data_IF_178306993448
#
_entry.id   IF_178306993448
#
_cell.length_a   1.000
_cell.length_b   1.000
_cell.length_c   1.000
_cell.angle_alpha   90.00
_cell.angle_beta   90.00
_cell.angle_gamma   90.00
#
_symmetry.space_group_name_H-M   'P 1'
#
loop_
_entity.id
_entity.type
_entity.pdbx_description
1 polymer ?
#
# COMPACT_ATOMS: atom_id res chain seq x y z
N UNK A 1 13.41 13.91 -0.61
CA UNK A 1 12.71 12.74 -0.48
C UNK A 1 13.91 12.11 -1.71
N UNK A 2 14.06 10.49 -1.02
CA UNK A 2 14.80 9.49 -2.06
C UNK A 2 14.41 9.67 -3.79
N UNK A 3 15.33 9.15 -4.65
CA UNK A 3 14.82 9.08 -5.87
C UNK A 3 14.11 7.77 -6.10
N UNK A 4 13.18 7.84 -6.68
CA UNK A 4 11.94 6.47 -6.91
C UNK A 4 13.41 5.24 -7.32
N UNK A 5 13.41 4.32 -6.72
CA UNK A 5 14.41 2.99 -7.44
C UNK A 5 14.02 3.06 -9.16
N UNK A 6 14.33 2.39 -9.87
CA UNK A 6 14.37 1.84 -11.38
C UNK A 6 13.14 1.41 -11.43
N UNK A 7 13.66 -0.23 -10.21
CA UNK A 7 12.44 -0.93 -10.22
C UNK A 7 11.46 -0.51 -9.85
N UNK A 8 11.00 0.14 -9.36
CA UNK A 8 9.52 0.96 -8.90
C UNK A 8 9.15 1.21 -10.36
N UNK A 9 9.94 2.08 -10.81
CA UNK A 9 9.16 2.85 -11.88
C UNK A 9 8.73 2.02 -13.03
N UNK A 10 9.73 0.26 -13.16
CA UNK A 10 9.27 -0.30 -13.96
C UNK A 10 7.97 -0.96 -13.79
N UNK A 11 7.83 -1.14 -12.69
CA UNK A 11 6.56 -1.61 -12.13
C UNK A 11 5.20 -1.19 -12.24
N UNK A 12 5.53 0.20 -13.04
CA UNK A 12 3.98 0.63 -14.00
C UNK A 12 3.29 -0.62 -14.65
N UNK A 13 4.17 -1.10 -15.65
CA UNK A 13 3.53 -1.98 -16.48
C UNK A 13 2.98 -3.13 -16.18
N UNK A 14 2.91 -3.47 -14.92
CA UNK A 14 1.43 -4.87 -14.11
C UNK A 14 1.69 -4.20 -12.64
N UNK A 15 0.02 -3.95 -12.42
CA UNK A 15 0.07 -3.64 -11.45
C UNK A 15 -0.74 -4.96 -10.56
N UNK A 16 -1.07 -5.16 -9.82
CA UNK A 16 -2.69 -5.66 -9.21
C UNK A 16 -2.96 -5.08 -7.78
N UNK A 17 -4.54 -4.78 -8.43
CA UNK A 17 -5.20 -3.34 -7.85
C UNK A 17 -5.34 -3.85 -6.47
N UNK A 18 -5.74 -2.47 -6.13
CA UNK A 18 -6.31 -3.24 -4.32
C UNK A 18 -7.99 -4.26 -4.62
N UNK A 19 -8.06 -4.59 -3.64
CA UNK A 19 -9.09 -5.71 -3.86
C UNK A 19 -9.25 -6.24 -2.31
N UNK A 20 -10.61 -5.34 -1.90
CA UNK A 20 -11.16 -5.97 -0.70
C UNK A 20 -10.70 -7.31 -0.36
N UNK A 21 -10.82 -7.79 0.91
CA UNK A 21 -10.83 -8.91 1.74
C UNK A 21 -9.95 -10.10 0.73
N UNK A 22 -8.95 -9.26 -0.40
CA UNK A 22 -8.21 -10.33 -1.29
C UNK A 22 -7.31 -9.83 -1.18
N UNK A 23 -6.43 -8.54 -1.36
CA UNK A 23 -5.12 -8.25 -1.74
C UNK A 23 -4.24 -7.93 0.11
N UNK A 24 -4.73 -8.91 0.73
CA UNK A 24 -3.94 -9.01 2.16
C UNK A 24 -2.51 -9.47 2.06
N UNK A 25 -1.99 -9.55 3.05
CA UNK A 25 -0.51 -9.51 2.87
C UNK A 25 0.14 -11.21 2.50
N UNK A 26 -0.75 -12.00 2.74
CA UNK A 26 -0.49 -13.37 2.49
C UNK A 26 -1.07 -13.59 0.49
N UNK A 27 -1.77 -12.34 0.27
CA UNK A 27 -2.14 -12.64 -1.63
C UNK A 27 -1.17 -11.84 -1.72
N UNK A 28 -0.60 -10.77 -1.78
CA UNK A 28 0.66 -10.16 -2.07
C UNK A 28 1.81 -10.60 -2.21
N UNK A 29 2.16 -11.56 -1.30
CA UNK A 29 3.38 -12.90 -1.55
C UNK A 29 3.23 -13.42 -2.46
N UNK A 30 1.87 -14.06 -2.56
CA UNK A 30 1.61 -15.00 -3.57
C UNK A 30 1.47 -14.38 -4.78
N UNK A 31 1.21 -13.28 -5.26
CA UNK A 31 1.49 -12.55 -6.37
C UNK A 31 2.49 -12.38 -6.45
N UNK A 32 3.41 -11.63 -5.67
CA UNK A 32 5.28 -11.75 -5.98
C UNK A 32 5.65 -12.99 -6.37
N UNK A 33 5.36 -13.81 -6.16
CA UNK A 33 6.06 -14.83 -6.27
C UNK A 33 5.82 -15.51 -7.93
N UNK A 34 4.69 -15.18 -8.18
CA UNK A 34 4.44 -15.47 -9.67
C UNK A 34 4.30 -14.18 -10.72
N UNK A 35 4.52 -12.97 -10.16
CA UNK A 35 5.17 -11.68 -11.46
C UNK A 35 6.31 -10.87 -10.08
N UNK A 36 7.62 -11.51 -10.56
CA UNK A 36 8.98 -10.56 -9.64
C UNK A 36 8.39 -9.09 -9.69
N UNK A 37 8.13 -8.58 -10.68
CA UNK A 37 8.02 -7.18 -10.61
C UNK A 37 6.90 -6.29 -10.93
N UNK A 38 5.70 -6.81 -10.48
CA UNK A 38 4.41 -6.02 -10.37
C UNK A 38 4.31 -5.16 -9.65
N UNK A 39 3.95 -4.24 -9.42
CA UNK A 39 3.24 -3.44 -8.36
C UNK A 39 2.44 -4.09 -7.65
N UNK A 40 2.21 -4.23 -6.08
CA UNK A 40 1.43 -4.57 -5.56
C UNK A 40 0.69 -3.99 -4.76
N UNK A 41 -0.80 -3.74 -4.53
CA UNK A 41 -1.39 -2.98 -3.50
C UNK A 41 -1.78 -3.42 -2.27
N UNK A 42 -2.11 -2.60 -1.45
CA UNK A 42 -2.79 -3.37 -0.32
C UNK A 42 -4.14 -3.20 -0.55
N UNK A 43 -4.90 -4.10 0.71
CA UNK A 43 -6.60 -3.46 0.62
C UNK A 43 -6.64 -2.12 0.87
N UNK A 44 -7.36 -1.22 0.45
CA UNK A 44 -7.95 -0.02 1.20
C UNK A 44 -7.78 -0.23 2.50
N UNK A 45 -7.17 0.89 3.19
CA UNK A 45 -6.91 0.61 4.42
C UNK A 45 -7.42 2.18 5.11
N UNK A 46 -8.74 2.25 6.21
CA UNK A 46 -8.98 3.63 6.71
C UNK A 46 -7.92 4.26 7.08
N UNK A 47 -8.27 5.74 6.92
CA UNK A 47 -6.99 6.71 7.57
C UNK A 47 -6.89 6.64 9.50
N UNK A 48 -8.45 6.73 9.56
CA UNK A 48 -8.24 6.67 10.79
C UNK A 48 -8.08 5.54 11.18
N UNK A 49 -8.13 4.13 10.92
CA UNK A 49 -7.79 3.18 11.31
C UNK A 49 -6.18 3.18 11.32
N UNK A 50 -5.93 3.54 10.62
CA UNK A 50 -3.95 3.71 10.64
C UNK A 50 -3.87 4.22 12.02
N UNK A 51 -4.23 5.60 12.18
CA UNK A 51 -4.00 6.29 13.04
C UNK A 51 -3.91 6.05 14.47
N UNK A 52 -5.21 5.15 14.97
CA UNK A 52 -5.97 4.86 16.06
C UNK A 52 -5.72 3.29 16.42
N UNK A 53 -6.06 2.67 15.02
CA UNK A 53 -5.54 1.45 15.16
C UNK A 53 -4.29 0.36 15.36
N UNK A 54 -4.55 -0.95 15.46
CA UNK A 54 -2.99 -1.59 15.51
C UNK A 54 -2.53 -1.45 14.09
N UNK A 55 -1.58 -1.04 14.37
CA UNK A 55 -0.76 -0.57 12.97
C UNK A 55 -0.07 -1.80 12.41
N UNK A 56 0.25 -2.88 13.24
CA UNK A 56 1.39 -4.07 12.86
C UNK A 56 0.32 -5.03 11.94
N UNK A 57 -1.36 -4.95 12.18
CA UNK A 57 -2.08 -5.81 12.02
C UNK A 57 -2.28 -5.54 10.52
N UNK A 58 -2.36 -3.50 10.73
CA UNK A 58 -3.05 -3.22 9.70
C UNK A 58 -1.73 -2.85 8.14
N UNK A 59 -0.64 -2.50 8.88
CA UNK A 59 0.06 -2.27 7.63
C UNK A 59 1.28 -3.27 7.83
N UNK A 60 1.58 -4.05 8.26
CA UNK A 60 2.53 -5.24 8.72
C UNK A 60 2.51 -5.92 7.17
N UNK A 61 4.00 -5.74 6.77
CA UNK A 61 3.85 -6.59 4.81
C UNK A 61 5.61 -7.67 5.03
N UNK A 62 5.63 -8.51 4.65
CA UNK A 62 6.72 -9.06 4.18
C UNK A 62 7.79 -8.48 2.89
N UNK A 63 9.14 -8.11 2.89
CA UNK A 63 10.14 -7.86 1.99
C UNK A 63 10.04 -8.51 0.89
N UNK A 64 9.35 -9.26 0.56
CA UNK A 64 9.53 -9.50 -0.87
C UNK A 64 8.19 -8.95 -1.43
N UNK A 65 7.20 -8.17 -0.79
CA UNK A 65 6.01 -7.42 -1.38
C UNK A 65 6.59 -6.24 -2.34
N UNK A 66 7.87 -5.86 -2.03
CA UNK A 66 8.09 -4.24 -2.63
C UNK A 66 8.39 -4.66 -4.38
N UNK A 67 8.14 -4.06 -4.85
CA UNK A 67 7.21 -2.76 -4.66
C UNK A 67 5.59 -2.65 -4.52
N UNK A 68 5.30 -2.39 -3.32
CA UNK A 68 4.04 -2.31 -2.57
C UNK A 68 3.96 -1.08 -2.44
N UNK A 69 2.39 -0.46 -2.38
CA UNK A 69 1.75 0.53 -2.20
C UNK A 69 1.06 0.22 -1.33
N UNK A 70 0.83 1.17 -0.35
CA UNK A 70 -0.87 1.06 0.49
C UNK A 70 -1.57 2.51 -0.09
N UNK A 71 -2.95 1.66 0.08
CA UNK A 71 -4.00 2.68 -0.23
C UNK A 71 -4.63 3.17 0.64
N UNK A 72 -4.60 4.32 1.13
CA UNK A 72 -5.72 4.91 1.92
C UNK A 72 -6.61 5.40 1.66
N UNK A 73 -8.13 5.02 2.49
CA UNK A 73 -9.79 5.81 2.57
C UNK A 73 -9.48 6.89 3.52
N UNK A 74 -10.35 7.68 3.43
CA UNK A 74 -10.72 8.72 4.26
C UNK A 74 -11.39 9.89 3.35
N UNK A 75 -11.71 10.73 4.21
CA UNK A 75 -12.38 12.59 3.95
C UNK A 75 -11.43 13.54 4.55
N UNK A 76 -10.65 13.32 5.55
CA UNK A 76 -10.25 14.46 6.46
C UNK A 76 -8.91 14.76 5.98
N UNK A 77 -8.04 15.76 5.33
CA UNK A 77 -6.57 16.05 5.10
C UNK A 77 -5.81 15.55 5.93
N UNK A 78 -6.09 15.96 7.35
CA UNK A 78 -5.22 16.44 8.21
C UNK A 78 -4.88 15.01 8.84
N UNK A 79 -6.18 14.07 8.88
CA UNK A 79 -5.78 12.27 9.40
C UNK A 79 -4.98 11.57 7.97
N UNK A 80 -5.72 11.82 7.16
CA UNK A 80 -5.10 11.29 5.68
C UNK A 80 -3.37 12.00 5.60
N UNK A 81 -3.08 12.87 6.02
CA UNK A 81 -1.72 13.60 6.16
C UNK A 81 -0.88 12.35 7.51
N UNK A 82 -1.67 12.21 8.25
CA UNK A 82 -0.76 11.68 9.48
C UNK A 82 -0.93 9.94 8.89
N UNK A 83 -1.81 9.38 8.61
CA UNK A 83 -2.03 8.14 8.15
C UNK A 83 -0.72 7.94 6.72
N UNK A 84 -0.41 9.05 5.91
CA UNK A 84 0.39 9.04 4.84
C UNK A 84 1.85 9.07 5.49
N UNK A 85 2.13 9.89 6.68
CA UNK A 85 3.11 9.72 6.62
C UNK A 85 3.74 8.30 8.01
N UNK A 86 2.69 7.98 8.67
CA UNK A 86 2.89 6.55 9.26
C UNK A 86 2.96 5.56 8.16
N UNK A 87 2.44 5.38 6.92
CA UNK A 87 3.06 4.65 5.93
C UNK A 87 3.81 4.50 5.22
N UNK A 88 4.59 5.75 5.41
CA UNK A 88 6.03 6.11 4.71
C UNK A 88 6.97 5.68 5.63
N UNK A 89 6.84 5.83 7.07
CA UNK A 89 7.43 4.99 8.40
C UNK A 89 7.39 3.56 8.32
N UNK A 90 6.45 3.21 7.49
CA UNK A 90 6.27 1.55 7.57
C UNK A 90 7.02 1.07 6.26
N UNK A 91 7.76 1.76 5.36
CA UNK A 91 8.36 1.21 4.42
C UNK A 91 7.87 1.38 2.92
N UNK A 92 6.13 1.46 2.81
CA UNK A 92 5.85 1.59 1.74
C UNK A 92 6.20 2.41 1.14
N UNK A 93 6.33 1.93 -0.46
CA UNK A 93 6.79 2.63 -1.95
C UNK A 93 6.28 3.37 -2.16
N UNK A 94 4.85 3.22 -2.38
CA UNK A 94 4.02 4.35 -2.48
C UNK A 94 2.80 4.79 -1.33
N UNK A 95 1.81 5.74 -1.49
CA UNK A 95 0.99 5.82 -0.75
C UNK A 95 -0.27 5.97 -1.76
N UNK A 96 -1.43 5.74 -2.41
CA UNK A 96 -2.35 5.68 -2.92
C UNK A 96 -3.86 6.16 -1.87
N UNK A 97 -3.98 7.44 -2.54
CA UNK A 97 -5.49 7.69 -2.01
C UNK A 97 -6.93 6.84 -3.07
N UNK A 98 -7.55 6.40 -2.12
CA UNK A 98 -8.74 5.61 -2.75
C UNK A 98 -10.14 7.03 -2.76
N UNK A 99 -10.43 7.40 -3.94
CA UNK A 99 -11.56 8.62 -3.90
C UNK A 99 -12.66 8.21 -4.08
N UNK A 100 -13.02 6.90 -4.02
CA UNK A 100 -14.61 6.35 -3.60
C UNK A 100 -15.33 6.06 -5.05
N UNK A 101 -16.41 5.46 -4.71
CA UNK A 101 -17.04 5.09 -5.99
C UNK A 101 -18.18 6.07 -5.98
N UNK A 102 -18.68 7.07 -7.31
CA UNK A 102 -19.30 7.91 -7.79
C UNK A 102 -20.55 7.40 -7.06
#
# INVERSE_FOLDING_TARGET
MPAVPASYAASVRLSVAPMMDWTDRHCRVFHRLLAPHARLYTEMVHANAVVLGDRGRLLGFDPAEHPVALQLGGSEPEVLAQATRIGVEWGYDEVNLNCGCP
#
